data_IF_007445219614
#
_entry.id   IF_007445219614
#
_cell.length_a   1.000
_cell.length_b   1.000
_cell.length_c   1.000
_cell.angle_alpha   90.00
_cell.angle_beta   90.00
_cell.angle_gamma   90.00
#
_symmetry.space_group_name_H-M   'P 1'
#
loop_
_entity.id
_entity.type
_entity.pdbx_description
1 polymer ?
#
# COMPACT_ATOMS: atom_id res chain seq x y z
N UNK A 1 -6.81 -38.84 24.85
CA UNK A 1 -6.31 -37.34 25.80
C UNK A 1 -5.04 -37.31 25.48
N UNK A 2 -4.01 -36.56 24.92
CA UNK A 2 -5.02 -35.30 24.18
C UNK A 2 -4.01 -35.02 22.89
N UNK A 3 -4.44 -35.17 21.72
CA UNK A 3 -4.15 -34.27 20.80
C UNK A 3 -2.53 -33.98 20.34
N UNK A 4 -1.49 -34.73 19.98
CA UNK A 4 -0.34 -33.94 19.74
C UNK A 4 -0.34 -32.96 18.42
N UNK A 5 -0.36 -31.66 18.98
CA UNK A 5 -0.52 -30.28 18.21
C UNK A 5 0.51 -30.82 17.04
N UNK A 6 -0.24 -30.48 15.80
CA UNK A 6 0.42 -30.51 14.14
C UNK A 6 1.09 -29.14 14.18
N UNK A 7 1.90 -28.53 14.94
CA UNK A 7 2.94 -28.15 14.35
C UNK A 7 3.04 -27.64 12.43
N UNK A 8 2.08 -26.75 12.24
CA UNK A 8 2.19 -26.60 10.92
C UNK A 8 3.42 -25.79 10.44
N UNK A 9 4.56 -26.71 9.86
CA UNK A 9 5.59 -26.99 9.43
C UNK A 9 5.48 -26.05 8.76
N UNK A 10 5.72 -24.61 8.52
CA UNK A 10 5.73 -23.39 7.91
C UNK A 10 7.25 -24.19 6.92
N UNK A 11 7.02 -24.18 5.48
CA UNK A 11 8.12 -25.31 4.79
C UNK A 11 8.97 -23.83 4.87
N UNK A 12 10.04 -23.59 5.40
CA UNK A 12 11.08 -22.16 5.16
C UNK A 12 11.88 -23.04 4.59
N UNK A 13 12.03 -22.70 2.54
CA UNK A 13 12.81 -22.88 1.98
C UNK A 13 14.23 -22.64 2.66
N UNK A 14 15.43 -23.36 2.54
CA UNK A 14 16.84 -22.83 2.90
C UNK A 14 17.12 -22.61 1.66
N UNK A 15 17.25 -21.21 0.98
CA UNK A 15 17.29 -20.58 -0.37
C UNK A 15 18.93 -21.10 -0.08
N UNK A 16 19.91 -20.52 0.35
CA UNK A 16 21.21 -21.39 0.36
C UNK A 16 21.41 -22.94 -0.47
N UNK A 17 20.70 -23.83 0.08
CA UNK A 17 20.58 -25.23 -0.16
C UNK A 17 19.48 -25.45 -1.07
N UNK A 18 18.38 -25.17 -1.36
CA UNK A 18 17.43 -25.56 -2.22
C UNK A 18 17.88 -25.42 -3.77
N UNK A 19 16.98 -26.22 -4.45
CA UNK A 19 17.43 -26.22 -5.81
C UNK A 19 17.27 -24.87 -6.66
N UNK A 20 17.37 -23.79 -7.27
CA UNK A 20 16.89 -22.59 -8.18
C UNK A 20 14.96 -23.07 -8.88
N UNK A 21 14.97 -24.42 -9.59
CA UNK A 21 13.88 -24.93 -10.17
C UNK A 21 12.49 -24.70 -8.90
N UNK A 22 13.14 -25.46 -7.44
CA UNK A 22 12.22 -25.19 -6.39
C UNK A 22 12.00 -24.08 -6.09
N UNK A 23 13.19 -22.84 -5.80
CA UNK A 23 12.76 -21.32 -5.52
C UNK A 23 11.79 -20.40 -6.39
N UNK A 24 12.10 -21.06 -7.83
CA UNK A 24 11.23 -20.86 -8.69
C UNK A 24 9.64 -21.11 -8.53
N UNK A 25 9.40 -22.63 -8.24
CA UNK A 25 8.15 -22.67 -8.21
C UNK A 25 7.44 -22.16 -7.01
N UNK A 26 8.04 -21.92 -5.80
CA UNK A 26 7.70 -20.96 -4.60
C UNK A 26 7.18 -19.27 -4.95
N UNK A 27 8.23 -18.91 -5.66
CA UNK A 27 8.22 -17.58 -6.11
C UNK A 27 7.33 -16.90 -7.35
N UNK A 28 7.18 -17.62 -8.06
CA UNK A 28 6.11 -17.72 -9.71
C UNK A 28 4.62 -17.25 -9.42
N UNK A 29 4.49 -18.05 -8.23
CA UNK A 29 2.58 -17.98 -8.67
C UNK A 29 2.18 -16.28 -8.03
N UNK A 30 3.05 -16.11 -6.95
CA UNK A 30 3.30 -14.89 -6.29
C UNK A 30 3.49 -13.56 -7.17
N UNK A 31 4.50 -14.04 -8.08
CA UNK A 31 5.01 -13.02 -9.04
C UNK A 31 3.90 -12.54 -10.08
N UNK A 32 3.76 -13.53 -10.64
CA UNK A 32 2.31 -13.77 -11.71
C UNK A 32 1.04 -12.94 -11.00
N UNK A 33 0.72 -13.52 -9.68
CA UNK A 33 -0.74 -12.47 -9.22
C UNK A 33 0.07 -10.77 -9.07
N UNK A 34 1.34 -10.29 -8.71
CA UNK A 34 2.02 -9.15 -8.92
C UNK A 34 1.47 -8.04 -10.50
N UNK A 35 1.99 -9.42 -11.22
CA UNK A 35 2.16 -9.04 -12.78
C UNK A 35 0.63 -8.65 -12.97
N UNK A 36 -0.05 -9.72 -12.77
CA UNK A 36 -1.82 -9.12 -13.48
C UNK A 36 -1.97 -8.31 -12.61
N UNK A 37 -1.99 -7.93 -11.12
CA UNK A 37 -1.85 -6.35 -10.24
C UNK A 37 -1.39 -5.41 -10.62
N UNK A 38 -0.29 -5.47 -11.34
CA UNK A 38 0.52 -4.17 -12.06
C UNK A 38 -0.05 -3.86 -13.47
N UNK A 39 -0.89 -4.85 -14.16
CA UNK A 39 -1.09 -4.78 -15.07
C UNK A 39 -2.56 -4.03 -15.01
N UNK A 40 -3.23 -4.38 -14.33
CA UNK A 40 -4.35 -3.66 -13.58
C UNK A 40 -4.12 -2.52 -13.07
N UNK A 41 -3.30 -2.25 -12.51
CA UNK A 41 -2.94 -0.60 -11.88
C UNK A 41 -3.22 -0.11 -13.20
N UNK A 42 -1.86 -0.67 -14.32
CA UNK A 42 -1.69 0.02 -15.33
C UNK A 42 -2.85 0.81 -16.29
N UNK A 43 -3.78 -0.32 -16.25
CA UNK A 43 -5.03 0.43 -16.92
C UNK A 43 -6.16 1.08 -16.77
N UNK A 44 -5.30 1.50 -15.33
CA UNK A 44 -6.50 2.41 -13.96
C UNK A 44 -5.43 3.86 -14.80
N UNK A 45 -4.44 3.59 -14.80
CA UNK A 45 -3.76 4.92 -15.05
C UNK A 45 -4.14 5.06 -16.40
N UNK A 46 -4.20 4.60 -17.24
CA UNK A 46 -4.59 4.69 -18.38
C UNK A 46 -6.02 5.09 -18.80
N UNK A 47 -6.82 5.46 -18.03
CA UNK A 47 -8.19 6.17 -17.69
C UNK A 47 -8.38 7.11 -16.97
N UNK A 48 -7.24 7.60 -16.70
CA UNK A 48 -6.85 9.11 -16.54
C UNK A 48 -5.85 9.62 -17.58
N UNK A 49 -5.90 9.18 -18.97
CA UNK A 49 -4.75 10.09 -19.80
C UNK A 49 -4.84 11.12 -19.78
N UNK A 50 -6.59 11.75 -20.21
CA UNK A 50 -6.93 12.98 -19.85
C UNK A 50 -6.40 14.10 -19.02
N UNK A 51 -6.36 13.53 -17.96
CA UNK A 51 -5.67 14.50 -16.52
C UNK A 51 -4.37 14.43 -16.68
N UNK A 52 -3.11 13.19 -17.42
CA UNK A 52 -1.95 13.45 -17.91
C UNK A 52 -1.19 14.10 -18.63
N UNK A 53 -2.21 14.33 -19.87
CA UNK A 53 -2.16 14.99 -21.34
C UNK A 53 -2.06 16.57 -20.70
N UNK A 54 -2.87 17.01 -19.80
CA UNK A 54 -3.30 18.21 -19.63
C UNK A 54 -2.08 19.18 -18.41
N UNK A 55 -1.55 17.92 -17.96
CA UNK A 55 -0.44 17.96 -17.20
C UNK A 55 0.70 16.74 -16.78
N UNK A 56 1.69 16.68 -17.90
CA UNK A 56 2.33 15.41 -17.49
C UNK A 56 3.42 14.92 -16.37
N UNK A 57 4.03 16.21 -15.86
CA UNK A 57 4.80 16.46 -14.41
C UNK A 57 4.11 15.72 -13.53
N UNK A 58 2.67 15.81 -13.56
CA UNK A 58 1.88 14.95 -12.30
C UNK A 58 2.47 13.32 -12.64
N UNK A 59 2.87 12.72 -13.57
CA UNK A 59 3.51 10.79 -14.08
C UNK A 59 4.61 11.16 -13.17
N UNK A 60 5.61 12.40 -13.02
CA UNK A 60 6.64 11.96 -12.25
C UNK A 60 6.77 11.87 -10.70
N UNK A 61 5.52 12.49 -10.11
CA UNK A 61 5.07 11.76 -8.33
C UNK A 61 4.75 10.63 -8.05
N UNK A 62 4.13 9.91 -9.34
CA UNK A 62 3.04 8.87 -9.39
C UNK A 62 4.20 7.42 -8.29
N UNK A 63 5.49 6.73 -8.72
CA UNK A 63 5.98 6.57 -8.04
C UNK A 63 6.00 6.92 -7.02
N UNK A 64 6.60 7.67 -6.08
CA UNK A 64 6.86 8.42 -5.13
C UNK A 64 5.39 8.28 -4.05
N UNK A 65 4.21 8.80 -4.69
CA UNK A 65 2.96 8.62 -4.00
C UNK A 65 2.65 7.23 -3.88
N UNK A 66 2.90 6.07 -4.48
CA UNK A 66 2.58 5.08 -4.40
C UNK A 66 3.76 4.29 -3.49
N UNK A 67 4.72 4.72 -3.86
CA UNK A 67 5.67 4.05 -2.48
C UNK A 67 5.46 4.58 -1.17
N UNK A 68 5.29 6.05 -1.16
CA UNK A 68 4.77 6.31 0.32
C UNK A 68 3.83 5.57 0.93
N UNK A 69 2.51 5.64 0.17
CA UNK A 69 1.55 4.60 0.78
C UNK A 69 1.96 3.38 0.99
N UNK A 70 2.50 2.56 0.18
CA UNK A 70 2.93 1.30 0.74
C UNK A 70 3.54 0.80 2.41
N UNK A 71 4.67 1.84 1.77
CA UNK A 71 5.85 2.17 3.20
C UNK A 71 4.98 2.55 4.47
N UNK A 72 3.92 3.59 4.40
CA UNK A 72 3.25 3.80 6.09
C UNK A 72 2.41 2.39 6.02
N UNK A 73 1.55 1.46 4.82
CA UNK A 73 0.63 0.82 5.24
C UNK A 73 1.67 -0.16 5.59
N UNK A 74 2.58 -1.03 5.46
CA UNK A 74 3.35 -2.03 5.61
C UNK A 74 3.85 -1.52 6.90
N UNK A 75 4.73 -0.76 7.11
CA UNK A 75 5.29 -0.40 8.59
C UNK A 75 3.81 -0.40 9.95
N UNK A 76 3.02 0.01 9.12
CA UNK A 76 1.38 -0.06 10.35
C UNK A 76 0.95 -2.10 10.55
N UNK A 77 0.66 -2.74 9.29
CA UNK A 77 0.73 -3.79 9.31
C UNK A 77 1.87 -4.74 9.74
N UNK A 78 3.30 -4.39 9.93
CA UNK A 78 4.20 -5.15 10.50
C UNK A 78 3.82 -5.03 12.09
N UNK A 79 3.90 -3.68 12.89
CA UNK A 79 3.55 -3.17 14.16
C UNK A 79 2.54 -3.46 14.72
N UNK A 80 0.91 -4.01 13.90
CA UNK A 80 -0.19 -4.49 14.30
C UNK A 80 0.16 -6.06 14.17
N UNK A 81 0.47 -6.86 13.81
CA UNK A 81 0.89 -8.15 13.82
C UNK A 81 1.61 -9.07 14.84
N UNK A 82 3.07 -7.35 15.42
CA UNK A 82 3.67 -7.76 16.34
C UNK A 82 2.74 -7.46 17.98
N UNK A 83 1.88 -6.55 17.65
CA UNK A 83 0.67 -6.24 18.51
C UNK A 83 -0.35 -7.24 19.03
N UNK A 84 -0.87 -7.87 18.04
CA UNK A 84 -1.71 -8.72 17.80
C UNK A 84 -1.45 -9.85 18.73
N UNK A 85 0.42 -10.36 18.73
CA UNK A 85 0.72 -11.47 19.13
C UNK A 85 0.61 -11.30 20.86
N UNK A 86 0.66 -10.24 21.52
CA UNK A 86 0.77 -9.31 22.57
C UNK A 86 -1.07 -9.49 23.87
N UNK A 87 -2.08 -9.55 22.34
CA UNK A 87 -3.19 -9.96 23.02
C UNK A 87 -3.78 -8.52 23.45
N UNK A 88 -3.48 -7.62 23.56
CA UNK A 88 -3.99 -6.12 24.39
C UNK A 88 -5.04 -5.22 23.94
N UNK A 89 -5.31 -4.82 22.51
CA UNK A 89 -5.85 -4.04 22.13
C UNK A 89 -7.28 -4.30 21.20
N UNK A 90 -8.22 -3.35 20.89
CA UNK A 90 -9.71 -3.94 20.30
C UNK A 90 -8.90 -3.28 18.61
N UNK A 91 -9.35 -3.93 17.50
CA UNK A 91 -9.10 -3.81 15.95
C UNK A 91 -9.57 -2.39 15.99
N UNK A 92 -11.06 -1.90 16.60
CA UNK A 92 -11.44 -0.40 16.49
C UNK A 92 -10.45 0.69 16.92
N UNK A 93 -9.71 0.32 18.11
CA UNK A 93 -8.98 1.43 18.86
C UNK A 93 -7.65 1.57 18.11
N UNK A 94 -7.18 0.03 18.02
CA UNK A 94 -5.85 0.31 17.10
C UNK A 94 -6.34 0.78 15.53
N UNK A 95 -7.37 0.88 14.97
CA UNK A 95 -7.05 1.06 13.82
C UNK A 95 -7.38 2.45 13.62
N UNK A 96 -8.28 3.00 14.55
CA UNK A 96 -8.30 4.75 15.00
C UNK A 96 -7.18 5.68 15.22
N UNK A 97 -6.24 4.88 16.18
CA UNK A 97 -5.09 5.67 16.42
C UNK A 97 -3.91 5.53 14.71
N UNK A 98 -3.95 4.40 14.20
CA UNK A 98 -3.12 4.68 13.02
C UNK A 98 -3.52 5.16 12.13
N UNK A 99 -5.17 5.48 11.91
CA UNK A 99 -5.70 6.62 10.91
C UNK A 99 -5.10 7.75 11.53
N UNK A 100 -5.30 8.10 12.90
CA UNK A 100 -4.45 9.72 13.16
C UNK A 100 -2.79 9.61 13.07
N UNK A 101 -2.60 9.03 13.02
CA UNK A 101 -0.81 8.83 12.95
C UNK A 101 -0.68 8.92 11.19
N UNK A 102 -1.66 7.89 10.78
CA UNK A 102 -1.62 8.37 9.20
C UNK A 102 -1.76 9.71 8.46
N UNK A 103 -2.97 10.57 9.19
CA UNK A 103 -3.16 11.73 8.86
C UNK A 103 -2.15 12.77 9.59
N UNK A 104 -1.16 12.44 10.53
CA UNK A 104 0.10 13.57 10.87
C UNK A 104 1.25 13.28 9.79
N UNK A 105 1.24 11.98 9.31
CA UNK A 105 2.24 11.73 8.52
C UNK A 105 1.74 12.26 6.98
N UNK A 106 0.30 12.11 6.99
CA UNK A 106 -0.21 12.55 5.70
C UNK A 106 0.21 14.39 5.66
N UNK A 107 -0.03 14.75 6.57
CA UNK A 107 0.10 16.82 6.69
C UNK A 107 1.77 16.74 6.63
N UNK A 108 2.44 15.88 7.19
CA UNK A 108 3.97 16.08 7.34
C UNK A 108 4.28 15.72 5.46
N UNK A 109 3.79 14.85 4.90
CA UNK A 109 4.86 14.44 3.87
C UNK A 109 3.77 15.07 2.48
N UNK A 110 2.73 15.69 2.71
CA UNK A 110 1.56 16.12 1.96
C UNK A 110 2.69 17.31 1.76
N UNK A 111 2.92 18.28 2.67
CA UNK A 111 3.33 19.84 2.78
C UNK A 111 4.71 19.65 1.89
N UNK A 112 5.80 18.78 2.69
CA UNK A 112 6.91 18.11 2.52
C UNK A 112 7.06 18.37 0.61
N UNK A 113 6.33 17.14 -0.05
CA UNK A 113 6.37 16.65 -1.68
C UNK A 113 5.63 17.69 -2.55
N UNK A 114 4.61 18.52 -1.48
CA UNK A 114 4.39 20.01 -2.05
C UNK A 114 5.43 21.19 -2.32
N UNK A 115 6.02 21.45 -1.24
CA UNK A 115 6.75 22.38 -1.16
C UNK A 115 7.95 21.75 -2.40
N UNK A 116 8.53 20.17 -2.26
CA UNK A 116 9.22 20.19 -3.37
C UNK A 116 8.61 20.28 -5.15
N UNK A 117 7.57 19.77 -4.80
CA UNK A 117 6.93 19.89 -6.41
C UNK A 117 6.50 21.72 -6.97
N UNK A 118 6.36 22.29 -5.84
CA UNK A 118 6.37 23.73 -6.10
C UNK A 118 7.94 24.52 -6.16
N UNK A 119 9.00 24.09 -5.68
CA UNK A 119 10.37 24.42 -6.12
C UNK A 119 10.31 23.93 -7.59
N UNK A 120 10.24 22.65 -8.07
CA UNK A 120 10.65 21.84 -8.97
C UNK A 120 10.29 21.92 -10.52
N UNK A 121 8.67 22.04 -10.18
CA UNK A 121 7.80 22.11 -11.04
C UNK A 121 7.51 23.77 -11.59
N UNK A 122 7.30 24.60 -10.10
CA UNK A 122 6.60 26.30 -11.00
C UNK A 122 6.06 26.46 -10.90
N UNK A 123 4.93 25.39 -10.79
CA UNK A 123 3.25 25.58 -10.54
C UNK A 123 2.61 25.27 -9.38
N UNK A 124 1.91 26.38 -8.60
CA UNK A 124 1.12 25.97 -7.30
C UNK A 124 0.69 25.11 -7.77
N UNK A 125 -0.78 25.11 -8.42
CA UNK A 125 -1.59 23.72 -9.23
C UNK A 125 -1.30 23.00 -8.84
N UNK A 126 -0.25 22.58 -9.44
CA UNK A 126 0.24 21.17 -9.13
C UNK A 126 0.91 21.19 -8.01
N UNK A 127 1.64 21.58 -7.45
CA UNK A 127 2.12 21.39 -5.95
C UNK A 127 1.12 21.31 -4.64
N UNK A 128 0.03 21.95 -4.96
CA UNK A 128 -0.55 21.79 -3.94
C UNK A 128 -1.64 20.50 -4.42
N UNK A 129 -1.90 19.82 -5.98
CA UNK A 129 -2.41 18.81 -6.54
C UNK A 129 -1.53 17.49 -5.76
N UNK A 130 -0.27 17.32 -5.68
CA UNK A 130 0.73 16.63 -5.31
C UNK A 130 0.70 16.22 -4.00
N UNK A 131 1.08 17.71 -3.37
CA UNK A 131 0.68 17.54 -1.88
C UNK A 131 -0.47 16.96 -1.27
N UNK A 132 -1.85 17.54 -1.82
CA UNK A 132 -2.84 17.23 -0.73
C UNK A 132 -3.18 15.80 -1.63
N UNK A 133 -3.12 15.33 -2.60
CA UNK A 133 -3.21 13.41 -2.90
C UNK A 133 -2.06 12.82 -1.73
N UNK A 134 -0.99 13.02 -2.00
CA UNK A 134 0.15 12.65 -0.89
C UNK A 134 -0.97 12.69 0.76
N UNK A 135 -1.16 14.03 1.08
CA UNK A 135 -1.87 13.55 2.36
C UNK A 135 -2.98 12.75 2.19
N UNK A 136 -3.84 12.83 1.61
CA UNK A 136 -5.05 11.85 1.30
C UNK A 136 -4.56 10.28 0.99
N UNK A 137 -3.19 9.98 0.55
CA UNK A 137 -2.88 8.75 0.42
C UNK A 137 -2.49 8.05 1.52
N UNK A 138 -1.76 9.00 2.04
CA UNK A 138 -0.53 8.23 3.56
C UNK A 138 -2.07 8.37 4.60
N UNK A 139 -2.87 9.22 4.82
CA UNK A 139 -3.80 9.12 5.62
C UNK A 139 -4.82 7.80 5.76
N UNK A 140 -4.91 7.66 4.31
CA UNK A 140 -5.48 6.32 4.33
C UNK A 140 -5.09 5.03 4.23
N UNK A 141 -3.35 5.39 3.82
CA UNK A 141 -3.00 3.75 3.88
C UNK A 141 -2.87 3.24 5.21
N UNK A 142 -3.14 3.10 6.45
CA UNK A 142 -3.21 2.15 7.91
C UNK A 142 -4.52 1.46 7.88
N UNK A 143 -5.25 2.23 7.29
CA UNK A 143 -6.95 1.86 6.92
C UNK A 143 -6.83 0.54 6.04
N UNK A 144 -6.38 0.48 4.64
CA UNK A 144 -6.12 -0.41 4.14
C UNK A 144 -5.50 -1.63 4.20
N UNK A 145 -4.32 -1.08 5.11
CA UNK A 145 -3.43 -2.15 5.15
C UNK A 145 -3.91 -3.31 6.37
N UNK A 146 -4.93 -2.74 7.46
CA UNK A 146 -5.37 -3.23 8.37
C UNK A 146 -6.90 -4.15 7.83
N UNK A 147 -7.65 -3.27 6.93
CA UNK A 147 -8.71 -3.83 6.36
C UNK A 147 -8.15 -4.99 5.70
N UNK A 148 -7.61 -5.38 4.56
CA UNK A 148 -7.04 -6.29 3.61
C UNK A 148 -7.12 -7.68 4.59
N UNK A 149 -6.06 -7.64 5.08
CA UNK A 149 -5.82 -9.00 6.50
C UNK A 149 -6.63 -9.78 6.84
N UNK A 150 -7.43 -8.49 7.75
CA UNK A 150 -8.88 -8.71 8.31
C UNK A 150 -9.61 -9.23 7.73
N UNK A 151 -10.02 -8.60 6.62
CA UNK A 151 -11.40 -9.19 5.84
C UNK A 151 -10.95 -10.59 4.91
N UNK A 152 -9.85 -10.45 4.45
CA UNK A 152 -9.83 -12.19 3.77
C UNK A 152 -9.16 -13.22 4.94
N UNK A 153 -8.35 -12.87 5.74
CA UNK A 153 -8.04 -14.04 6.82
C UNK A 153 -8.83 -13.85 8.21
N UNK A 154 -10.10 -14.18 7.73
CA UNK A 154 -11.16 -14.59 8.17
C UNK A 154 -10.47 -15.54 9.40
N UNK A 155 -10.80 -15.81 10.69
CA UNK A 155 -10.37 -16.89 11.60
C UNK A 155 -9.88 -18.52 10.81
N UNK A 156 -8.47 -18.98 10.83
CA UNK A 156 -7.41 -19.88 10.71
C UNK A 156 -7.13 -19.88 9.42
N UNK A 157 -6.81 -18.80 8.88
CA UNK A 157 -5.25 -18.82 7.74
C UNK A 157 -4.44 -17.78 8.31
N UNK A 158 -3.16 -18.13 8.54
CA UNK A 158 -2.16 -17.24 9.18
C UNK A 158 -2.06 -16.05 8.10
N UNK A 159 -2.14 -14.89 8.41
CA UNK A 159 -1.37 -14.02 7.70
C UNK A 159 -0.40 -13.78 6.99
N UNK A 160 0.40 -14.19 7.60
CA UNK A 160 2.07 -14.59 7.28
C UNK A 160 2.25 -15.03 6.04
N UNK A 161 1.24 -15.64 5.37
CA UNK A 161 1.85 -16.96 4.23
C UNK A 161 0.99 -16.38 2.83
N UNK A 162 0.30 -14.90 2.74
CA UNK A 162 0.09 -14.79 1.44
C UNK A 162 -0.49 -13.13 1.65
N UNK A 163 -0.41 -12.50 2.46
CA UNK A 163 -0.91 -11.20 2.82
C UNK A 163 -0.49 -9.92 2.07
N UNK A 164 1.06 -10.36 1.99
CA UNK A 164 2.08 -8.86 1.15
C UNK A 164 1.81 -8.68 0.35
N UNK A 165 1.85 -9.36 -0.84
CA UNK A 165 1.75 -9.00 -2.06
C UNK A 165 0.39 -8.32 -2.56
N UNK A 166 -0.48 -9.02 -2.06
CA UNK A 166 -2.31 -8.99 -2.44
C UNK A 166 -2.04 -7.65 -1.34
N UNK A 167 -1.86 -7.32 -0.50
CA UNK A 167 -2.31 -6.00 0.23
C UNK A 167 -1.51 -4.86 -0.57
N UNK A 168 -0.47 -5.31 -1.10
CA UNK A 168 0.27 -4.10 -1.51
C UNK A 168 -0.30 -3.82 -3.37
N UNK A 169 -0.99 -4.93 -4.06
CA UNK A 169 -1.22 -4.93 -5.40
C UNK A 169 -2.58 -3.76 -4.66
N UNK A 170 -3.09 -3.91 -3.99
CA UNK A 170 -4.80 -3.34 -3.22
C UNK A 170 -4.21 -2.17 -2.88
N UNK A 171 -3.39 -1.69 -1.95
CA UNK A 171 -2.86 -0.33 -1.47
C UNK A 171 -2.49 0.94 -3.30
N UNK A 172 -1.80 -0.09 -4.07
CA UNK A 172 -1.22 0.34 -5.58
C UNK A 172 -2.45 1.03 -6.03
N UNK A 173 -3.60 0.00 -6.82
CA UNK A 173 -4.41 0.27 -6.83
C UNK A 173 -5.01 1.93 -6.12
N UNK A 174 -5.49 1.41 -4.90
CA UNK A 174 -6.21 2.46 -4.20
C UNK A 174 -5.69 4.06 -4.68
N UNK A 175 -4.30 4.17 -4.27
CA UNK A 175 -3.01 4.81 -3.92
C UNK A 175 -3.19 5.38 -5.53
N UNK A 176 -3.05 4.74 -6.88
CA UNK A 176 -3.34 5.64 -7.97
C UNK A 176 -5.15 6.02 -8.10
N UNK A 177 -5.78 5.64 -7.46
CA UNK A 177 -6.94 5.77 -7.57
C UNK A 177 -7.28 7.15 -6.75
N UNK A 178 -7.20 7.39 -5.43
CA UNK A 178 -6.37 8.04 -5.06
C UNK A 178 -5.63 9.48 -5.92
N UNK A 179 -5.10 9.58 -5.78
CA UNK A 179 -3.90 10.54 -6.56
C UNK A 179 -4.98 11.09 -7.65
N UNK A 180 -4.86 10.13 -8.94
CA UNK A 180 -5.62 11.05 -9.83
C UNK A 180 -7.12 11.17 -9.81
N UNK A 181 -8.16 11.17 -8.93
CA UNK A 181 -9.59 11.41 -8.51
C UNK A 181 -8.79 12.87 -7.88
N UNK A 182 -7.75 12.93 -6.84
CA UNK A 182 -7.60 14.27 -6.35
C UNK A 182 -6.97 15.57 -7.65
N UNK A 183 -6.20 14.85 -8.08
CA UNK A 183 -5.45 15.44 -9.97
C UNK A 183 -7.17 16.30 -11.05
N UNK A 184 -7.59 15.04 -10.99
CA UNK A 184 -8.88 15.73 -11.67
C UNK A 184 -10.06 16.64 -11.07
N UNK A 185 -10.06 16.28 -9.69
CA UNK A 185 -10.72 17.65 -9.16
C UNK A 185 -10.31 18.45 -9.03
N UNK A 186 -8.86 18.80 -9.24
CA UNK A 186 -8.16 20.23 -8.87
C UNK A 186 -7.99 20.81 -10.59
N UNK A 187 -7.75 19.97 -11.17
CA UNK A 187 -7.30 20.55 -12.34
C UNK A 187 -8.44 20.77 -13.35
N UNK A 188 -9.62 20.26 -13.35
CA UNK A 188 -11.00 20.73 -14.12
C UNK A 188 -11.62 21.54 -12.85
N UNK A 189 -11.29 21.95 -11.60
CA UNK A 189 -12.61 23.12 -10.84
C UNK A 189 -11.86 24.21 -11.18
#
# INVERSE_FOLDING_TARGET
>A
MEQTKQEQKVVYADDAKERVSFLLGLRLPWLLVGLIGGTLASVIVSRFETVLSENISLAFFLPLIVYMSDAVGTQTETIFVRNLAKGKISLTTYLLKEFLVGIVLGVVFGILIGLIANFWIGSFKIAFTVGLAMFVNVAIAPIIALIVPTAIFKEHLDPALGAGPFTTIVQDIISILIYFLVAGFILFS
#
